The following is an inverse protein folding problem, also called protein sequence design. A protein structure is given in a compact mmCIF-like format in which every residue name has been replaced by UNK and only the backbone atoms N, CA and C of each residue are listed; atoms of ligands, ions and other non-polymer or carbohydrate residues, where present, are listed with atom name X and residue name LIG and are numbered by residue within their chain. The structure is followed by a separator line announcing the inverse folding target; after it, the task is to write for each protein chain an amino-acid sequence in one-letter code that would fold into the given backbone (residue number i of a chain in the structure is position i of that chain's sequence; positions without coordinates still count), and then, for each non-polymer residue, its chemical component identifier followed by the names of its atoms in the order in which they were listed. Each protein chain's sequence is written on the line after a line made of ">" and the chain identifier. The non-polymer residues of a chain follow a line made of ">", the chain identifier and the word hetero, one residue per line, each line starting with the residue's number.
data_IF_156651220070
#
_entry.id   IF_156651220070
#
_cell.length_a   1.000
_cell.length_b   1.000
_cell.length_c   1.000
_cell.angle_alpha   90.00
_cell.angle_beta   90.00
_cell.angle_gamma   90.00
#
_symmetry.space_group_name_H-M   'P 1'
#
loop_
_entity.id
_entity.type
_entity.pdbx_description
1 polymer ?
#
# COMPACT_ATOMS: atom_id res chain seq x y z
N UNK A 1 48.00 -22.41 -2.42
CA UNK A 1 46.19 -22.66 -2.50
C UNK A 1 45.45 -21.38 -2.48
N UNK A 2 44.96 -20.70 -3.67
CA UNK A 2 44.09 -19.60 -3.15
C UNK A 2 43.20 -19.72 -3.01
N UNK A 3 42.20 -19.67 -2.04
CA UNK A 3 40.69 -19.52 -2.25
C UNK A 3 40.29 -18.26 -0.69
N UNK A 4 40.33 -17.29 -1.43
CA UNK A 4 39.93 -16.44 -0.27
C UNK A 4 38.61 -15.73 -1.01
N UNK A 5 37.62 -16.99 -0.95
CA UNK A 5 36.30 -16.49 -0.92
C UNK A 5 36.31 -16.06 0.10
N UNK A 6 35.29 -14.86 0.40
CA UNK A 6 34.20 -14.91 -0.19
C UNK A 6 34.01 -13.26 -0.04
N UNK A 7 32.78 -12.55 -1.17
CA UNK A 7 32.82 -11.29 -0.70
C UNK A 7 31.32 -10.83 -0.03
N UNK A 8 31.50 -10.81 1.43
CA UNK A 8 30.52 -11.21 2.30
C UNK A 8 29.83 -9.28 1.94
N UNK A 9 28.95 -8.94 1.68
CA UNK A 9 27.86 -8.27 1.68
C UNK A 9 27.65 -7.94 3.26
N UNK A 10 28.30 -6.84 3.71
CA UNK A 10 28.12 -6.51 5.18
C UNK A 10 26.78 -6.25 5.31
N UNK A 11 25.71 -5.31 4.85
CA UNK A 11 24.67 -5.13 4.59
C UNK A 11 23.88 -4.97 3.97
N UNK A 12 22.43 -4.98 3.43
CA UNK A 12 21.12 -4.70 2.73
C UNK A 12 20.34 -3.64 3.42
N UNK A 13 20.70 -2.43 3.07
CA UNK A 13 19.25 -1.83 3.56
C UNK A 13 18.11 -1.55 2.38
N UNK A 14 17.02 -1.71 2.95
CA UNK A 14 15.88 -0.85 2.20
C UNK A 14 15.34 -0.49 2.78
N UNK A 15 15.33 1.04 2.11
CA UNK A 15 14.48 2.36 2.49
C UNK A 15 13.34 2.46 1.67
N UNK A 16 12.02 3.10 2.18
CA UNK A 16 11.14 2.91 1.57
C UNK A 16 10.03 4.44 1.84
N UNK A 17 10.04 5.32 0.78
CA UNK A 17 8.82 6.61 1.80
C UNK A 17 7.50 6.52 0.54
N UNK A 18 6.65 6.37 1.35
CA UNK A 18 4.98 6.65 1.05
C UNK A 18 4.68 7.98 1.60
N UNK A 19 4.00 8.60 0.54
CA UNK A 19 3.12 9.74 0.73
C UNK A 19 1.84 9.54 0.37
N UNK A 20 0.69 9.74 1.02
CA UNK A 20 -0.60 10.20 0.88
C UNK A 20 -0.97 11.52 0.87
N UNK A 21 -1.75 12.19 -0.10
CA UNK A 21 -2.12 13.15 -0.19
C UNK A 21 -4.06 13.08 -0.58
N UNK A 22 -4.45 14.21 -0.46
CA UNK A 22 -5.58 14.18 -1.42
C UNK A 22 -5.65 14.29 -3.00
N UNK A 23 -4.78 15.09 -2.73
CA UNK A 23 -4.52 15.44 -4.98
C UNK A 23 -3.86 14.11 -5.14
N UNK A 24 -3.36 13.19 -4.86
CA UNK A 24 -3.06 11.78 -5.81
C UNK A 24 -3.95 10.81 -5.91
N UNK A 25 -4.85 10.73 -5.13
CA UNK A 25 -6.08 9.69 -5.47
C UNK A 25 -7.95 10.50 -4.99
N UNK A 26 -7.71 12.08 -4.99
CA UNK A 26 -9.26 12.45 -4.47
C UNK A 26 -9.55 12.72 -5.89
N UNK A 27 -10.11 11.94 -6.45
CA UNK A 27 -10.94 11.98 -7.81
C UNK A 27 -12.15 10.70 -7.99
N UNK A 28 -11.09 9.31 -8.01
CA UNK A 28 -12.33 8.24 -8.07
C UNK A 28 -13.31 7.81 -7.16
N UNK A 29 -13.05 8.41 -5.94
CA UNK A 29 -14.05 8.24 -5.08
C UNK A 29 -15.20 9.74 -4.97
N UNK A 30 -15.63 10.05 -6.19
CA UNK A 30 -16.90 10.73 -6.42
C UNK A 30 -17.47 9.26 -7.18
N UNK A 31 -18.38 9.36 -5.97
CA UNK A 31 -19.89 8.52 -5.96
C UNK A 31 -20.25 7.66 -7.03
N UNK A 32 -19.78 6.58 -7.05
CA UNK A 32 -20.27 5.63 -7.83
C UNK A 32 -21.82 4.75 -7.21
N UNK A 33 -22.86 6.02 -7.41
CA UNK A 33 -24.38 5.51 -7.04
C UNK A 33 -24.46 4.27 -7.68
N UNK A 34 -24.63 3.11 -7.63
CA UNK A 34 -25.13 2.41 -8.06
C UNK A 34 -26.48 2.14 -7.27
N UNK A 35 -27.51 3.02 -8.41
CA UNK A 35 -28.91 2.68 -8.65
C UNK A 35 -29.42 1.16 -7.85
N UNK A 36 -28.95 0.32 -7.07
CA UNK A 36 -29.77 -0.58 -7.11
C UNK A 36 -30.35 -0.61 -5.95
N UNK A 37 -32.11 -1.28 -5.85
CA UNK A 37 -33.11 -1.06 -5.34
C UNK A 37 -32.22 -1.58 -3.56
N UNK A 38 -32.19 -1.25 -2.92
CA UNK A 38 -31.65 -1.65 -1.43
C UNK A 38 -30.29 -1.62 -1.05
N UNK A 39 -30.87 -0.82 0.10
CA UNK A 39 -29.26 -0.51 1.22
C UNK A 39 -28.51 0.54 0.88
N UNK A 40 -28.57 1.39 1.69
CA UNK A 40 -27.42 2.43 1.86
C UNK A 40 -25.44 1.92 1.84
N UNK A 41 -24.55 2.83 0.85
CA UNK A 41 -23.48 2.32 0.76
C UNK A 41 -22.97 1.93 1.89
N UNK A 42 -22.47 0.78 2.42
CA UNK A 42 -21.60 0.88 3.63
C UNK A 42 -20.27 1.99 3.34
N UNK A 43 -20.47 2.79 4.40
CA UNK A 43 -19.04 3.66 4.86
C UNK A 43 -18.03 2.65 4.83
N UNK A 44 -16.67 2.99 4.51
CA UNK A 44 -15.39 2.36 5.20
C UNK A 44 -15.14 3.37 5.68
N UNK A 45 -14.57 3.29 6.81
CA UNK A 45 -13.92 4.35 7.99
C UNK A 45 -12.72 3.66 8.52
N UNK A 46 -11.68 3.81 7.53
CA UNK A 46 -9.90 3.63 8.41
C UNK A 46 -9.83 4.28 9.53
N UNK A 47 -10.25 4.82 10.62
CA UNK A 47 -9.98 5.03 11.63
C UNK A 47 -9.17 4.19 12.91
N UNK A 48 -8.90 3.69 12.44
CA UNK A 48 -8.16 1.95 13.28
C UNK A 48 -6.97 1.22 12.52
N UNK A 49 -6.19 0.53 13.69
CA UNK A 49 -5.09 0.47 12.43
C UNK A 49 -5.40 -0.65 11.35
N UNK A 50 -4.64 -0.64 10.07
CA UNK A 50 -5.42 -1.34 9.01
C UNK A 50 -3.61 -1.66 8.40
N UNK A 51 -3.84 -2.63 7.55
CA UNK A 51 -2.96 -2.86 6.56
C UNK A 51 -3.04 -2.35 4.98
N UNK A 52 -2.41 -2.07 4.17
CA UNK A 52 -2.39 -1.46 2.90
C UNK A 52 -1.24 -1.88 2.14
N UNK A 53 -1.94 -1.97 0.25
CA UNK A 53 -0.88 -2.87 -0.35
C UNK A 53 -0.91 -1.98 -1.65
N UNK A 54 0.26 -1.40 -2.12
CA UNK A 54 0.39 -0.96 -3.82
C UNK A 54 0.66 -2.02 -4.54
N UNK A 55 -0.40 -2.65 -5.21
CA UNK A 55 -0.52 -3.88 -6.20
C UNK A 55 -0.29 -3.53 -7.70
N UNK A 56 0.84 -3.72 -8.72
CA UNK A 56 0.14 -3.69 -10.37
C UNK A 56 -1.11 -4.98 -10.42
N UNK A 57 -1.75 -3.77 -11.34
CA UNK A 57 -3.57 -4.44 -11.45
C UNK A 57 -3.10 -5.89 -12.45
N UNK A 58 -2.33 -5.63 -13.27
CA UNK A 58 -2.41 -6.32 -14.50
C UNK A 58 -1.01 -7.60 -13.91
N UNK A 59 0.05 -6.98 -13.08
CA UNK A 59 0.99 -8.52 -12.96
C UNK A 59 0.44 -9.24 -11.92
N UNK A 60 -0.44 -8.22 -10.35
CA UNK A 60 -0.73 -8.88 -9.54
C UNK A 60 0.40 -8.52 -8.53
N UNK A 61 1.48 -8.04 -8.95
CA UNK A 61 2.38 -7.89 -7.82
C UNK A 61 2.73 -6.60 -6.82
N UNK A 62 3.02 -7.19 -5.58
CA UNK A 62 2.83 -6.45 -4.75
C UNK A 62 4.19 -5.15 -5.00
N UNK A 63 3.45 -4.02 -5.06
CA UNK A 63 5.06 -3.13 -5.22
C UNK A 63 5.11 -2.98 -3.91
N UNK A 64 3.94 -1.81 -3.14
CA UNK A 64 4.26 -1.66 -1.49
C UNK A 64 3.61 -2.62 -0.44
N UNK A 65 3.95 -2.87 0.85
CA UNK A 65 3.08 -3.46 1.95
C UNK A 65 3.17 -2.87 3.06
N UNK A 66 2.32 -2.15 4.32
CA UNK A 66 2.73 -1.78 5.18
C UNK A 66 1.01 -2.20 5.94
N UNK A 67 1.44 -1.22 7.42
CA UNK A 67 0.81 -1.86 8.62
C UNK A 67 0.84 0.01 8.81
N UNK A 68 -0.51 0.77 8.90
CA UNK A 68 -0.60 1.71 9.74
C UNK A 68 -1.18 1.31 11.10
N UNK A 69 -0.43 1.94 11.96
CA UNK A 69 -1.16 1.65 13.56
C UNK A 69 -1.35 2.96 13.87
N UNK A 70 -0.77 4.04 13.38
CA UNK A 70 -1.60 5.41 14.62
C UNK A 70 -1.76 6.53 13.01
N UNK A 71 -2.85 7.19 13.22
CA UNK A 71 -3.10 8.11 12.47
C UNK A 71 -2.93 9.14 13.36
N UNK A 72 -2.43 10.56 12.65
CA UNK A 72 -1.80 11.85 13.98
C UNK A 72 -2.37 12.24 14.23
#
# INVERSE_FOLDING_TARGET
>A
MAVSSENLTNWVIHKAFIQVDEKGTEAAAATVVVIGHGSSPTAFIADHPFLFLIKDKRTGSILFIGRLMKLF
#
